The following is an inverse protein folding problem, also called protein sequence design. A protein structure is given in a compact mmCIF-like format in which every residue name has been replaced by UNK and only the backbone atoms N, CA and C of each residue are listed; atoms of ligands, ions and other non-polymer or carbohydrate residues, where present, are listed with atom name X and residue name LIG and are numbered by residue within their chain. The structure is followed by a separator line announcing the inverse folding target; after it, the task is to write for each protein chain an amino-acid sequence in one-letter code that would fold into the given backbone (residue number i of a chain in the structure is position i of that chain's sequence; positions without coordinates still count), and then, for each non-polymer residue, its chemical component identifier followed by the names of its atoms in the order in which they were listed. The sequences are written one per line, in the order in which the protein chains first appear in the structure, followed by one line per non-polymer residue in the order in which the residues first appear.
data_IF_425186762856
#
_entry.id   IF_425186762856
#
_cell.length_a   1.000
_cell.length_b   1.000
_cell.length_c   1.000
_cell.angle_alpha   90.00
_cell.angle_beta   90.00
_cell.angle_gamma   90.00
#
_symmetry.space_group_name_H-M   'P 1'
#
loop_
_entity.id
_entity.type
_entity.pdbx_description
1 polymer ?
#
# COMPACT_ATOMS: atom_id res chain seq x y z
N UNK A 1 0.56 -22.47 21.30
CA UNK A 1 0.96 -22.29 20.40
C UNK A 1 0.33 -21.36 19.74
N UNK A 2 1.73 -19.86 19.74
CA UNK A 2 0.97 -18.70 19.03
C UNK A 2 0.56 -18.94 17.66
N UNK A 3 -0.73 -18.93 17.12
CA UNK A 3 -1.17 -19.07 15.85
C UNK A 3 -0.72 -17.66 15.19
N UNK A 4 0.37 -17.67 14.69
CA UNK A 4 1.14 -16.65 13.68
C UNK A 4 0.08 -16.06 12.92
N UNK A 5 -0.33 -15.27 12.64
CA UNK A 5 -1.09 -14.79 11.27
C UNK A 5 -1.14 -14.88 10.19
N UNK A 6 -2.20 -15.34 9.23
CA UNK A 6 -1.45 -15.61 7.92
C UNK A 6 -1.11 -14.48 6.78
N UNK A 7 0.36 -13.89 6.47
CA UNK A 7 0.69 -13.33 5.58
C UNK A 7 0.24 -13.09 3.95
N UNK A 8 -0.03 -12.31 3.50
CA UNK A 8 -0.47 -11.86 2.33
C UNK A 8 0.86 -11.20 1.29
N UNK A 9 1.70 -10.54 2.53
CA UNK A 9 2.89 -9.85 2.20
C UNK A 9 3.58 -10.01 3.99
N UNK A 10 5.21 -10.44 2.99
CA UNK A 10 5.98 -10.23 4.37
C UNK A 10 7.40 -9.76 3.52
N UNK A 11 8.15 -8.39 3.30
CA UNK A 11 9.03 -8.05 2.49
C UNK A 11 9.51 -6.97 3.39
N UNK A 12 10.75 -6.56 2.89
CA UNK A 12 11.49 -5.45 3.25
C UNK A 12 11.03 -3.74 2.34
N UNK A 13 10.80 -3.12 3.21
CA UNK A 13 11.05 -1.64 2.30
C UNK A 13 12.24 -1.44 1.61
N UNK A 14 11.85 -0.41 0.73
CA UNK A 14 13.77 0.27 0.45
C UNK A 14 14.41 1.11 0.90
N UNK A 15 14.04 1.05 2.38
CA UNK A 15 14.95 0.85 3.87
C UNK A 15 15.59 0.42 4.91
N UNK A 16 15.02 -1.82 4.20
CA UNK A 16 15.11 -2.49 4.93
C UNK A 16 14.47 -2.08 6.26
N UNK A 17 13.30 -1.83 5.94
CA UNK A 17 12.31 -2.45 7.22
C UNK A 17 11.44 -3.16 6.36
N UNK A 18 11.39 -3.83 7.23
CA UNK A 18 10.24 -5.17 7.41
C UNK A 18 8.93 -4.49 7.04
N UNK A 19 8.15 -5.17 6.32
CA UNK A 19 6.84 -4.51 5.83
C UNK A 19 5.81 -5.83 5.84
N UNK A 20 4.89 -5.98 6.81
CA UNK A 20 3.57 -6.95 6.19
C UNK A 20 2.42 -6.49 6.40
N UNK A 21 1.91 -7.43 5.20
CA UNK A 21 0.29 -7.37 4.82
C UNK A 21 -0.35 -8.45 5.31
N UNK A 22 -1.19 -8.18 6.25
CA UNK A 22 -1.49 -9.27 6.62
C UNK A 22 -3.18 -9.86 6.19
N UNK A 23 -3.77 -11.12 6.42
CA UNK A 23 -4.61 -11.63 5.58
C UNK A 23 -6.20 -10.89 6.61
N UNK A 24 -6.05 -11.05 7.43
CA UNK A 24 -7.11 -10.13 7.88
C UNK A 24 -7.13 -8.32 7.84
N UNK A 25 -6.22 -8.07 7.59
CA UNK A 25 -5.91 -6.31 6.66
C UNK A 25 -6.74 -6.51 5.41
N UNK A 26 -6.01 -7.19 4.65
CA UNK A 26 -6.80 -7.73 3.53
C UNK A 26 -8.42 -7.92 3.34
N UNK A 27 -8.52 -8.95 4.19
CA UNK A 27 -10.26 -8.96 4.44
C UNK A 27 -11.00 -7.68 5.06
N UNK A 28 -10.80 -7.34 6.01
CA UNK A 28 -10.93 -5.76 6.07
C UNK A 28 -11.29 -4.90 5.36
N UNK A 29 -10.12 -4.88 3.95
CA UNK A 29 -10.42 -3.57 2.67
C UNK A 29 -10.96 -4.56 1.72
N UNK A 30 -11.06 -5.38 1.42
CA UNK A 30 -11.62 -5.97 0.06
C UNK A 30 -13.19 -5.08 -0.25
N UNK A 31 -14.06 -4.96 0.85
CA UNK A 31 -15.54 -4.60 0.42
C UNK A 31 -14.92 -2.94 -0.31
N UNK A 32 -14.04 -2.47 0.11
CA UNK A 32 -13.69 -1.35 -0.39
C UNK A 32 -12.91 -1.13 -1.48
N UNK A 33 -11.51 -1.78 -1.69
CA UNK A 33 -10.85 -2.53 -2.38
C UNK A 33 -10.85 -3.58 -3.20
N UNK A 34 -11.72 -4.02 -3.79
CA UNK A 34 -11.83 -4.77 -4.45
C UNK A 34 -10.61 -5.57 -4.92
N UNK A 35 -9.84 -4.26 -5.77
CA UNK A 35 -8.27 -5.41 -6.27
C UNK A 35 -7.14 -5.66 -5.45
N UNK A 36 -7.59 -5.72 -3.75
CA UNK A 36 -6.48 -6.43 -2.99
C UNK A 36 -6.96 -8.37 -3.19
N UNK A 37 -7.76 -8.64 -4.07
CA UNK A 37 -7.81 -10.20 -4.13
C UNK A 37 -7.15 -10.90 -5.72
N UNK A 38 -6.53 -9.17 -6.20
CA UNK A 38 -5.90 -9.80 -7.55
C UNK A 38 -4.13 -9.91 -7.12
N UNK A 39 -4.35 -11.62 -7.62
CA UNK A 39 -2.97 -12.01 -7.23
C UNK A 39 -1.57 -11.01 -8.13
N UNK A 40 -1.91 -10.53 -9.29
CA UNK A 40 -1.10 -9.40 -10.37
C UNK A 40 -1.13 -7.89 -9.58
N UNK A 41 -1.95 -7.80 -8.89
CA UNK A 41 -2.25 -6.48 -7.89
C UNK A 41 -1.32 -6.53 -6.67
N UNK A 42 -1.40 -7.50 -5.81
CA UNK A 42 -0.25 -7.98 -5.26
C UNK A 42 1.29 -7.95 -5.38
N UNK A 43 1.51 -8.42 -5.98
CA UNK A 43 2.30 -8.46 -7.02
C UNK A 43 3.19 -6.76 -7.82
N UNK A 44 2.06 -5.91 -7.81
CA UNK A 44 2.60 -4.73 -7.83
C UNK A 44 2.51 -3.99 -6.76
N UNK A 45 2.07 -4.29 -5.51
CA UNK A 45 1.89 -3.50 -4.31
C UNK A 45 3.36 -3.89 -3.51
N UNK A 46 3.87 -5.33 -3.79
CA UNK A 46 5.54 -5.60 -3.29
C UNK A 46 6.13 -4.65 -4.01
N UNK A 47 5.88 -4.61 -5.16
CA UNK A 47 7.07 -3.68 -6.14
C UNK A 47 6.94 -2.25 -5.37
N UNK A 48 5.97 -1.88 -5.31
CA UNK A 48 5.79 -0.83 -4.66
C UNK A 48 6.18 -0.39 -3.04
N UNK A 49 6.25 -1.48 -2.37
CA UNK A 49 7.02 -1.64 -0.86
C UNK A 49 8.60 -2.02 -1.19
N UNK A 50 9.14 -2.59 -2.24
CA UNK A 50 10.64 -3.01 -2.08
C UNK A 50 11.56 -1.41 -3.22
N UNK A 51 11.02 -1.48 -4.26
CA UNK A 51 11.49 -1.01 -5.14
C UNK A 51 10.14 0.46 -5.52
N UNK A 52 10.40 1.43 -4.92
CA UNK A 52 9.09 2.32 -5.50
C UNK A 52 9.82 3.25 -5.94
N UNK A 53 8.67 3.52 -7.09
CA UNK A 53 9.17 5.09 -7.99
C UNK A 53 9.01 6.30 -7.31
N UNK A 54 7.87 6.46 -6.63
CA UNK A 54 7.81 7.43 -5.21
C UNK A 54 7.59 7.12 -4.19
N UNK A 55 8.26 8.05 -2.61
CA UNK A 55 7.38 8.06 -1.98
C UNK A 55 7.12 9.14 -0.87
N UNK A 56 6.05 9.01 -0.31
CA UNK A 56 5.53 10.26 0.37
C UNK A 56 4.45 10.58 1.68
N UNK A 57 5.09 11.50 2.16
CA UNK A 57 4.41 11.33 3.96
C UNK A 57 3.07 11.20 3.68
N UNK A 58 2.15 10.48 4.32
CA UNK A 58 0.93 10.39 4.70
C UNK A 58 0.29 12.31 4.89
N UNK A 59 -0.59 12.68 4.44
CA UNK A 59 -1.14 14.23 4.60
C UNK A 59 -1.76 14.05 6.16
N UNK A 60 -2.47 12.93 5.91
CA UNK A 60 -3.55 12.85 7.63
C UNK A 60 -2.36 12.54 8.83
N UNK A 61 -1.52 11.36 8.43
CA UNK A 61 -0.92 11.32 9.51
C UNK A 61 0.47 11.14 9.11
N UNK A 62 1.45 11.73 9.07
CA UNK A 62 3.06 11.94 8.58
C UNK A 62 3.87 11.68 9.04
N UNK A 63 3.94 11.64 10.51
CA UNK A 63 4.46 11.09 11.22
C UNK A 63 4.55 9.06 11.77
N UNK A 64 3.14 8.78 11.00
CA UNK A 64 2.97 7.45 11.32
C UNK A 64 2.79 6.41 10.59
N UNK A 65 2.58 7.30 8.89
CA UNK A 65 2.40 6.45 7.49
C UNK A 65 3.30 7.11 6.75
N UNK A 66 3.54 6.23 5.65
CA UNK A 66 4.17 6.61 4.58
C UNK A 66 3.17 6.05 3.17
N UNK A 67 3.20 7.20 2.47
CA UNK A 67 3.06 6.40 1.34
C UNK A 67 3.80 5.87 -0.16
N UNK A 68 3.35 4.65 -0.59
CA UNK A 68 4.74 4.33 -1.76
C UNK A 68 4.07 4.23 -2.87
N UNK A 69 4.50 4.40 -3.95
CA UNK A 69 3.87 4.33 -5.16
C UNK A 69 5.01 3.77 -6.49
N UNK A 70 4.54 2.80 -7.20
CA UNK A 70 4.40 2.07 -8.18
C UNK A 70 4.01 2.13 -9.75
N UNK A 71 4.43 2.52 -10.82
CA UNK A 71 3.78 2.82 -11.94
C UNK A 71 4.09 1.30 -12.70
N UNK A 72 2.78 0.72 -13.30
CA UNK A 72 3.09 -0.42 -13.69
C UNK A 72 2.55 -0.75 -15.17
N UNK A 73 2.00 0.61 -15.70
CA UNK A 73 1.60 1.10 -16.84
C UNK A 73 1.46 2.66 -16.96
N UNK A 74 1.37 3.05 -18.61
CA UNK A 74 1.59 3.90 -19.00
C UNK A 74 0.09 4.96 -18.30
N UNK A 75 -0.81 4.59 -17.36
CA UNK A 75 -1.48 5.25 -16.86
C UNK A 75 -2.10 4.59 -15.24
N UNK A 76 -1.13 3.86 -15.05
CA UNK A 76 -1.80 3.14 -13.65
C UNK A 76 -0.31 2.73 -12.61
N UNK A 77 -0.92 3.07 -11.36
CA UNK A 77 -0.12 3.02 -10.24
C UNK A 77 -0.70 2.17 -9.12
N UNK A 78 0.07 1.34 -8.17
CA UNK A 78 -0.16 1.62 -6.92
C UNK A 78 -0.21 2.32 -6.27
N UNK A 79 -0.92 2.40 -4.88
CA UNK A 79 -0.42 3.16 -3.67
C UNK A 79 -0.32 2.16 -2.51
N UNK A 80 0.48 1.88 -1.92
CA UNK A 80 0.33 1.53 -0.57
C UNK A 80 0.01 2.61 0.44
N UNK A 81 -0.20 1.99 1.32
CA UNK A 81 -0.17 3.34 2.58
C UNK A 81 0.32 2.16 3.48
N UNK A 82 1.24 2.66 4.50
CA UNK A 82 2.13 1.59 5.32
C UNK A 82 1.88 2.25 6.67
N UNK A 83 2.21 1.90 7.74
CA UNK A 83 2.16 2.48 9.37
C UNK A 83 3.69 1.81 9.39
N UNK A 84 4.57 3.19 9.50
CA UNK A 84 5.74 3.11 9.48
C UNK A 84 6.39 3.02 11.18
N UNK A 85 5.59 3.13 12.18
CA UNK A 85 5.63 3.54 13.38
C UNK A 85 5.70 2.15 14.03
N UNK A 86 5.37 0.88 13.79
CA UNK A 86 5.24 -0.15 14.40
C UNK A 86 6.61 -1.00 13.81
N UNK A 87 6.71 -2.08 14.52
CA UNK A 87 8.16 -3.17 14.22
C UNK A 87 7.18 -4.64 13.98
N UNK A 88 7.17 -4.99 13.39
CA UNK A 88 7.25 -4.53 11.66
C UNK A 88 5.98 -3.44 10.96
N UNK A 89 6.49 -3.21 10.31
CA UNK A 89 5.54 -1.78 9.29
C UNK A 89 4.69 -2.63 8.94
N UNK A 90 3.35 -2.01 9.01
CA UNK A 90 2.56 -2.47 8.09
C UNK A 90 1.45 -1.75 7.65
N UNK A 91 1.21 -2.77 6.27
CA UNK A 91 0.44 -1.88 5.06
C UNK A 91 -0.94 -1.96 5.55
N UNK A 92 -1.62 -1.09 5.99
CA UNK A 92 -2.80 -0.72 6.04
C UNK A 92 -3.95 -0.61 4.93
N UNK A 93 -3.30 -0.21 3.90
CA UNK A 93 -4.60 -0.19 2.33
C UNK A 93 -3.84 -0.28 1.12
N UNK A 94 -4.33 -0.72 0.13
CA UNK A 94 -3.40 -0.21 -0.81
C UNK A 94 -4.23 -0.06 -2.32
N UNK A 95 -4.42 0.93 -3.03
CA UNK A 95 -5.20 1.32 -3.57
C UNK A 95 -4.53 1.15 -5.07
N UNK A 96 -5.73 0.67 -6.45
CA UNK A 96 -5.57 0.72 -8.09
C UNK A 96 -5.38 2.01 -8.41
N UNK A 97 -4.88 3.00 -8.84
CA UNK A 97 -5.13 4.41 -9.10
C UNK A 97 -4.66 4.78 -10.84
N UNK A 98 -5.82 5.97 -11.24
CA UNK A 98 -5.55 5.81 -12.62
C UNK A 98 -4.35 7.68 -12.45
N UNK A 99 -3.65 7.72 -13.36
CA UNK A 99 -2.32 8.83 -13.57
C UNK A 99 -3.08 9.92 -13.78
N UNK A 100 -3.95 10.32 -14.88
CA UNK A 100 -4.50 11.31 -15.19
C UNK A 100 -5.67 11.55 -13.92
N UNK A 101 -6.03 10.89 -13.62
CA UNK A 101 -7.20 11.15 -12.55
C UNK A 101 -6.69 11.52 -10.93
N UNK A 102 -5.18 11.22 -10.57
CA UNK A 102 -4.57 12.09 -9.54
C UNK A 102 -4.19 13.09 -9.79
N UNK A 103 -3.15 13.36 -11.12
CA UNK A 103 -2.57 14.44 -11.61
C UNK A 103 -3.84 15.68 -11.93
N UNK A 104 -4.83 15.47 -12.14
CA UNK A 104 -6.19 16.44 -12.81
C UNK A 104 -6.71 16.97 -11.40
N UNK A 105 -6.65 16.10 -10.39
CA UNK A 105 -7.52 16.08 -9.07
C UNK A 105 -6.59 16.15 -7.59
N UNK A 106 -5.56 16.47 -7.88
CA UNK A 106 -4.84 16.56 -6.72
C UNK A 106 -5.91 16.68 -5.04
N UNK A 107 -7.06 17.95 -5.77
CA UNK A 107 -7.86 18.37 -4.42
C UNK A 107 -9.12 17.52 -4.93
N UNK A 108 -9.49 16.48 -5.67
CA UNK A 108 -10.90 15.59 -5.66
C UNK A 108 -10.33 14.73 -3.62
N UNK A 109 -10.98 15.35 -2.81
CA UNK A 109 -11.04 14.87 -1.12
C UNK A 109 -11.03 13.86 -1.64
N UNK A 110 -9.76 13.38 -0.43
CA UNK A 110 -9.98 11.54 -0.26
C UNK A 110 -11.25 11.09 0.60
N UNK A 111 -11.98 10.32 0.38
CA UNK A 111 -13.29 10.49 0.24
C UNK A 111 -13.01 9.81 1.75
N UNK A 112 -13.52 10.57 3.07
CA UNK A 112 -13.05 10.03 4.04
C UNK A 112 -13.87 8.68 4.60
#
# INVERSE_FOLDING_TARGET
MKNSEPLVLDVEDYRGKRVVFTEKKRKQKLSKHPHLIDAKFIGFLERAIVDPDQVWQDLDDPKRKRCYYYKYSAYRYVKAVVWIADDPCLVVTAYDLDYIKELNYPKLKRLL
#
